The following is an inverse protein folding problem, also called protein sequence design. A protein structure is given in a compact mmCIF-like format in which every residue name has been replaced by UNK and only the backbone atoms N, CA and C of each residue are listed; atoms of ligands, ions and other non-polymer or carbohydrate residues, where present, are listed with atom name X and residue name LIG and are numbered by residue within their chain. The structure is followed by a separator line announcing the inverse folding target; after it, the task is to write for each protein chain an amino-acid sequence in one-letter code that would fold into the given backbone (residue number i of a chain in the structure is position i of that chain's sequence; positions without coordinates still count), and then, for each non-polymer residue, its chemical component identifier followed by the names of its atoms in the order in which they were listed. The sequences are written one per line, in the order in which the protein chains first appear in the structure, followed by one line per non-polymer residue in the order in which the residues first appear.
data_IF_429408671172
#
_entry.id   IF_429408671172
#
_cell.length_a   1.000
_cell.length_b   1.000
_cell.length_c   1.000
_cell.angle_alpha   90.00
_cell.angle_beta   90.00
_cell.angle_gamma   90.00
#
_symmetry.space_group_name_H-M   'P 1'
#
loop_
_entity.id
_entity.type
_entity.pdbx_description
1 polymer ?
#
# COMPACT_ATOMS: atom_id res chain seq x y z
N UNK A 1 -25.60 80.35 10.19
CA UNK A 1 -24.68 79.27 10.76
C UNK A 1 -25.42 78.07 10.43
N UNK A 2 -24.60 76.96 9.69
CA UNK A 2 -24.87 75.59 8.89
C UNK A 2 -25.19 74.59 9.80
N UNK A 3 -25.95 73.41 9.96
CA UNK A 3 -26.25 72.44 10.23
C UNK A 3 -27.73 72.21 10.46
N UNK A 4 -28.33 70.82 10.61
CA UNK A 4 -28.16 69.21 10.25
C UNK A 4 -29.21 68.47 10.15
N UNK A 5 -29.63 67.61 9.11
CA UNK A 5 -28.94 66.84 8.52
C UNK A 5 -29.53 65.98 7.17
N UNK A 6 -29.41 65.26 6.86
CA UNK A 6 -30.41 64.12 6.04
C UNK A 6 -29.45 62.56 6.71
N UNK A 7 -30.52 61.42 6.45
CA UNK A 7 -30.46 60.01 6.84
C UNK A 7 -30.03 59.45 5.49
N UNK A 8 -29.34 59.10 4.63
CA UNK A 8 -28.97 57.96 3.62
C UNK A 8 -28.60 56.73 4.16
N UNK A 9 -29.45 55.54 4.63
CA UNK A 9 -28.28 54.24 4.90
C UNK A 9 -28.09 53.62 3.36
N UNK A 10 -27.15 53.32 3.13
CA UNK A 10 -26.28 52.19 2.19
C UNK A 10 -26.36 50.83 2.98
N UNK A 11 -27.13 50.06 2.37
CA UNK A 11 -26.76 48.56 2.93
C UNK A 11 -25.43 48.03 1.77
N UNK A 12 -24.42 47.94 2.27
CA UNK A 12 -23.26 46.84 1.68
C UNK A 12 -23.51 45.81 1.99
N UNK A 13 -23.88 44.78 0.65
CA UNK A 13 -24.28 43.52 0.88
C UNK A 13 -22.46 42.84 0.57
N UNK A 14 -22.18 42.14 1.30
CA UNK A 14 -20.62 41.15 1.26
C UNK A 14 -21.43 40.04 0.91
N UNK A 15 -21.30 39.41 -0.58
CA UNK A 15 -21.64 38.19 -1.46
C UNK A 15 -20.24 37.12 -0.87
N UNK A 16 -20.66 36.60 -0.24
CA UNK A 16 -19.52 35.91 0.17
C UNK A 16 -19.83 34.23 -0.85
N UNK A 17 -18.73 34.14 -1.53
CA UNK A 17 -18.60 33.52 -2.60
C UNK A 17 -17.83 32.34 -1.49
N UNK A 18 -18.80 31.34 -1.01
CA UNK A 18 -18.77 30.00 -0.56
C UNK A 18 -18.27 29.30 -1.59
N UNK A 19 -16.83 28.99 -2.22
CA UNK A 19 -16.43 28.96 -3.36
C UNK A 19 -15.95 26.75 -2.71
N UNK A 20 -17.57 26.19 -3.06
CA UNK A 20 -17.29 24.78 -2.99
C UNK A 20 -15.66 24.17 -3.13
N UNK A 21 -14.82 23.84 -2.68
CA UNK A 21 -13.51 23.55 -3.12
C UNK A 21 -14.04 21.97 -3.76
N UNK A 22 -13.91 21.42 -4.72
CA UNK A 22 -14.31 19.77 -5.24
C UNK A 22 -13.39 18.99 -4.86
N UNK A 23 -13.59 18.04 -4.57
CA UNK A 23 -12.99 16.57 -3.68
C UNK A 23 -11.44 16.42 -5.16
N UNK A 24 -10.54 16.27 -4.81
CA UNK A 24 -9.01 16.29 -5.51
C UNK A 24 -8.52 17.92 -6.04
N UNK A 25 -8.99 18.86 -5.28
CA UNK A 25 -8.60 19.49 -6.07
C UNK A 25 -7.48 20.22 -5.36
N UNK A 26 -7.62 20.28 -3.75
CA UNK A 26 -6.61 20.55 -3.07
C UNK A 26 -5.69 19.72 -2.82
N UNK A 27 -4.57 19.52 -1.91
CA UNK A 27 -3.34 19.24 -1.78
C UNK A 27 -3.27 18.82 -0.70
N UNK A 28 -3.08 17.76 0.16
CA UNK A 28 -2.47 17.78 1.61
C UNK A 28 -1.02 18.40 1.78
N UNK A 29 -0.13 18.35 1.15
CA UNK A 29 1.17 18.96 1.31
C UNK A 29 1.52 19.79 -0.03
N UNK A 30 2.28 20.73 -0.23
CA UNK A 30 3.47 21.14 -1.30
C UNK A 30 4.41 21.11 -1.35
N UNK A 31 5.31 20.75 -2.47
CA UNK A 31 5.02 20.91 -3.53
C UNK A 31 4.44 19.56 -3.74
N UNK A 32 3.68 19.84 -5.11
CA UNK A 32 2.92 18.11 -5.84
C UNK A 32 3.47 16.97 -5.74
N UNK A 33 4.59 17.16 -6.31
CA UNK A 33 5.97 16.04 -6.66
C UNK A 33 7.01 16.86 -6.05
N UNK A 34 7.79 15.97 -5.56
CA UNK A 34 9.24 15.90 -4.95
C UNK A 34 10.47 14.74 -5.58
N UNK A 35 11.35 14.83 -6.09
CA UNK A 35 12.07 13.66 -5.83
C UNK A 35 13.21 14.28 -5.19
N UNK A 36 14.29 13.08 -4.39
CA UNK A 36 15.08 12.84 -3.76
C UNK A 36 16.24 11.57 -4.28
N UNK A 37 17.91 12.26 -3.67
CA UNK A 37 18.67 11.06 -4.24
C UNK A 37 18.74 10.17 -3.43
N UNK A 38 18.68 9.02 -3.13
CA UNK A 38 18.69 7.65 -1.92
C UNK A 38 20.48 7.63 -2.52
N UNK A 39 20.84 7.03 -1.46
CA UNK A 39 22.32 6.58 -1.86
C UNK A 39 22.92 4.72 -2.94
N UNK A 40 21.56 4.21 -2.87
CA UNK A 40 21.45 3.12 -3.66
C UNK A 40 19.87 2.76 -4.32
N UNK A 41 19.84 1.86 -5.21
CA UNK A 41 18.47 1.52 -5.82
C UNK A 41 17.62 0.83 -4.55
N UNK A 42 16.18 1.14 -4.68
CA UNK A 42 15.22 0.68 -3.75
C UNK A 42 14.48 -0.11 -4.29
N UNK A 43 13.60 -0.88 -3.29
CA UNK A 43 12.53 -1.67 -4.30
C UNK A 43 11.73 -1.84 -3.07
N UNK A 44 10.04 -2.38 -3.21
CA UNK A 44 9.36 -2.85 -2.14
C UNK A 44 9.19 -1.82 -1.12
N UNK A 45 8.83 -0.54 -0.94
CA UNK A 45 9.49 0.43 0.33
C UNK A 45 8.16 0.30 0.87
N UNK A 46 7.91 0.48 2.71
CA UNK A 46 7.04 0.95 3.13
C UNK A 46 7.29 1.74 4.49
N UNK A 47 6.20 2.29 4.35
CA UNK A 47 6.14 3.70 5.43
C UNK A 47 6.18 3.89 6.80
N UNK A 48 7.59 4.24 7.43
CA UNK A 48 7.67 3.87 9.34
C UNK A 48 6.48 5.32 9.46
N UNK A 49 5.11 5.09 10.11
CA UNK A 49 4.91 6.67 11.00
C UNK A 49 5.32 6.45 12.28
N UNK A 50 6.09 5.14 12.57
CA UNK A 50 7.23 5.57 14.22
C UNK A 50 8.61 6.58 14.12
N UNK A 51 8.69 6.05 12.91
CA UNK A 51 10.26 6.86 12.75
C UNK A 51 10.02 7.94 11.52
N UNK A 52 9.35 8.36 10.95
CA UNK A 52 8.85 9.35 9.49
C UNK A 52 10.00 8.71 8.60
N UNK A 53 10.08 7.45 8.45
CA UNK A 53 11.01 7.01 7.24
C UNK A 53 10.22 6.32 6.32
N UNK A 54 10.86 6.24 5.14
CA UNK A 54 10.46 4.95 3.90
C UNK A 54 11.55 4.54 4.42
N UNK A 55 11.01 3.09 4.57
CA UNK A 55 11.98 1.67 4.62
C UNK A 55 11.62 0.79 3.37
N UNK A 56 12.73 0.08 2.96
CA UNK A 56 12.84 -0.29 1.41
C UNK A 56 13.79 -1.11 1.88
N UNK A 57 14.10 -2.29 0.78
CA UNK A 57 14.99 -3.33 0.61
C UNK A 57 15.63 -3.00 -0.25
N UNK A 58 17.09 -2.91 -0.77
CA UNK A 58 18.14 -2.72 -1.51
C UNK A 58 18.40 -3.88 -2.39
N UNK A 59 19.18 -3.94 -3.77
CA UNK A 59 19.52 -4.96 -4.67
C UNK A 59 20.77 -5.82 -4.14
N UNK A 60 21.48 -5.22 -3.13
CA UNK A 60 22.09 -6.08 -2.38
C UNK A 60 21.80 -6.96 -1.14
N UNK A 61 20.45 -6.99 -1.00
CA UNK A 61 19.41 -7.85 0.12
C UNK A 61 19.79 -6.52 1.66
N UNK A 62 20.06 -5.55 1.63
CA UNK A 62 20.03 -4.60 2.56
C UNK A 62 18.75 -4.27 3.18
N UNK A 63 18.58 -3.83 4.34
CA UNK A 63 17.34 -3.28 4.80
C UNK A 63 17.87 -1.33 4.60
N UNK A 64 16.80 -0.37 3.87
CA UNK A 64 17.45 0.70 3.65
C UNK A 64 16.25 1.30 4.51
N UNK A 65 16.72 2.59 5.69
CA UNK A 65 15.57 3.56 5.72
C UNK A 65 16.03 5.40 5.33
N UNK A 66 14.63 5.72 4.58
CA UNK A 66 15.32 6.76 3.99
C UNK A 66 14.72 7.74 4.60
N UNK A 67 15.50 8.50 5.94
CA UNK A 67 14.50 9.51 6.88
C UNK A 67 14.74 11.08 6.09
N UNK A 68 13.92 12.06 5.83
CA UNK A 68 13.04 12.62 5.27
C UNK A 68 12.50 12.99 3.66
N UNK A 69 12.10 11.49 3.50
CA UNK A 69 11.92 11.16 1.94
C UNK A 69 11.39 11.92 1.11
N UNK A 70 11.13 13.20 1.59
CA UNK A 70 10.38 14.42 0.51
C UNK A 70 11.07 15.43 0.70
N UNK A 71 12.25 15.62 1.25
CA UNK A 71 13.00 16.81 1.40
C UNK A 71 14.50 16.62 0.47
N UNK A 72 14.57 17.51 -0.45
CA UNK A 72 16.06 17.39 -1.44
C UNK A 72 17.55 17.43 -0.26
N UNK A 73 17.07 18.79 0.77
CA UNK A 73 18.05 19.42 1.55
C UNK A 73 18.47 18.74 2.42
N UNK A 74 17.34 17.90 3.51
CA UNK A 74 17.57 16.57 4.22
C UNK A 74 17.65 15.38 4.52
N UNK A 75 17.08 14.84 3.09
CA UNK A 75 17.42 13.21 2.76
C UNK A 75 18.80 12.28 3.12
N UNK A 76 18.41 11.64 4.13
CA UNK A 76 19.13 10.87 5.18
C UNK A 76 19.08 9.40 4.53
N UNK A 77 20.03 8.31 4.14
CA UNK A 77 19.73 6.93 4.25
C UNK A 77 21.13 5.94 5.06
N UNK A 78 20.22 5.20 6.14
CA UNK A 78 20.87 4.55 6.75
C UNK A 78 20.65 2.96 6.37
N UNK A 79 21.35 1.84 6.66
CA UNK A 79 21.62 0.91 6.31
C UNK A 79 21.80 -0.09 7.31
N UNK A 80 20.97 -1.44 7.04
CA UNK A 80 21.56 -2.65 8.02
C UNK A 80 22.41 -3.01 7.22
N UNK A 81 23.18 -4.41 7.87
CA UNK A 81 23.97 -4.85 7.64
C UNK A 81 22.99 -6.17 6.58
N UNK A 82 23.32 -7.20 5.22
CA UNK A 82 22.79 -7.60 4.49
C UNK A 82 22.04 -8.99 5.02
N UNK A 83 21.03 -9.03 5.00
CA UNK A 83 19.80 -9.79 5.24
C UNK A 83 19.41 -10.78 4.42
N UNK A 84 19.86 -11.57 3.34
CA UNK A 84 19.28 -12.09 2.58
C UNK A 84 17.90 -12.20 2.20
N UNK A 85 17.43 -10.88 1.70
CA UNK A 85 16.14 -10.69 2.54
C UNK A 85 15.46 -11.33 0.68
N UNK A 86 13.83 -12.05 1.17
CA UNK A 86 12.97 -11.92 0.28
C UNK A 86 12.13 -10.79 -0.47
N UNK A 87 11.03 -10.80 -0.65
CA UNK A 87 10.11 -9.64 -1.91
C UNK A 87 9.99 -8.64 -1.66
N UNK A 88 10.05 -8.51 0.29
CA UNK A 88 9.06 -7.49 0.87
C UNK A 88 9.86 -7.80 2.18
N UNK A 89 9.18 -6.09 2.72
CA UNK A 89 9.19 -6.25 4.08
C UNK A 89 7.63 -6.12 4.91
N UNK A 90 7.38 -5.83 6.17
CA UNK A 90 6.40 -5.69 7.05
C UNK A 90 6.56 -5.10 8.29
N UNK A 91 6.35 -4.18 8.06
CA UNK A 91 6.03 -3.46 9.80
C UNK A 91 4.87 -3.76 10.52
N UNK A 92 5.42 -4.52 12.18
CA UNK A 92 4.33 -4.74 12.72
C UNK A 92 3.49 -3.79 13.20
N UNK A 93 2.39 -4.02 13.27
CA UNK A 93 1.35 -3.47 13.95
C UNK A 93 1.35 -3.90 15.98
N UNK A 94 1.74 -4.68 15.55
CA UNK A 94 1.84 -4.88 17.02
C UNK A 94 2.69 -4.31 18.14
N UNK A 95 3.99 -4.28 17.74
CA UNK A 95 5.29 -3.08 17.71
C UNK A 95 5.59 -2.35 16.57
N UNK A 96 5.62 -0.99 16.31
CA UNK A 96 5.97 -0.07 15.16
C UNK A 96 7.25 0.29 15.65
N UNK A 97 7.91 -0.39 15.88
CA UNK A 97 9.49 -0.56 16.47
C UNK A 97 10.17 -1.39 15.21
N UNK A 98 9.55 -2.88 15.30
CA UNK A 98 9.74 -4.20 14.66
C UNK A 98 9.59 -3.73 12.95
N UNK A 99 10.29 -4.11 12.10
CA UNK A 99 10.10 -4.41 10.97
C UNK A 99 10.13 -5.95 10.67
N UNK A 100 9.45 -6.83 10.15
CA UNK A 100 9.86 -8.19 9.64
C UNK A 100 10.45 -8.07 7.94
N UNK A 101 11.18 -9.14 8.19
CA UNK A 101 11.78 -9.36 7.09
C UNK A 101 12.58 -11.03 6.56
N UNK A 102 11.34 -11.15 5.62
CA UNK A 102 11.69 -12.40 4.34
C UNK A 102 12.73 -13.07 4.25
N UNK A 103 13.53 -14.27 5.11
CA UNK A 103 14.22 -14.50 5.06
C UNK A 103 14.73 -16.36 4.00
N UNK A 104 14.76 -16.45 3.07
CA UNK A 104 14.17 -17.99 2.32
C UNK A 104 15.22 -18.72 2.51
N UNK A 105 16.28 -18.85 2.23
CA UNK A 105 17.11 -19.42 2.40
C UNK A 105 17.33 -19.62 3.69
N UNK A 106 16.94 -19.07 4.70
CA UNK A 106 17.46 -19.04 6.03
C UNK A 106 15.79 -20.22 6.40
N UNK A 107 14.55 -19.99 5.97
CA UNK A 107 13.51 -20.63 6.27
C UNK A 107 12.49 -19.71 7.39
N UNK A 108 13.25 -18.56 8.01
CA UNK A 108 12.87 -17.64 8.80
C UNK A 108 12.32 -16.43 8.58
N UNK A 109 11.99 -15.63 9.35
CA UNK A 109 11.58 -14.13 9.20
C UNK A 109 12.58 -13.74 10.15
N UNK A 110 13.53 -12.20 9.84
CA UNK A 110 13.88 -11.76 10.76
C UNK A 110 12.91 -10.54 11.27
N UNK A 111 13.55 -10.39 13.12
CA UNK A 111 12.90 -9.19 13.33
C UNK A 111 14.37 -8.15 13.22
N UNK A 112 13.51 -6.70 13.22
CA UNK A 112 15.00 -6.10 12.81
C UNK A 112 14.40 -4.40 13.28
N UNK A 113 14.82 -3.73 14.86
CA UNK A 113 14.26 -2.83 15.01
C UNK A 113 14.96 -1.15 13.96
N UNK A 114 14.12 -0.60 13.69
CA UNK A 114 13.56 0.12 12.67
C UNK A 114 14.54 1.62 13.12
N UNK A 115 14.77 1.26 14.19
CA UNK A 115 15.96 2.56 14.91
C UNK A 115 17.46 2.53 14.82
N UNK A 116 17.89 1.35 15.01
CA UNK A 116 19.34 0.70 14.95
C UNK A 116 19.37 -0.23 14.14
N UNK A 117 18.77 -0.70 12.65
CA UNK A 117 18.59 -1.33 11.70
C UNK A 117 19.37 -2.83 11.67
N UNK A 118 19.30 -3.46 13.55
CA UNK A 118 20.33 -4.30 13.53
C UNK A 118 18.72 -5.58 13.31
N UNK A 119 19.01 -6.51 13.32
CA UNK A 119 18.35 -8.13 13.33
C UNK A 119 18.36 -8.22 14.56
N UNK A 120 17.10 -8.12 15.58
CA UNK A 120 16.82 -8.15 17.24
C UNK A 120 16.45 -9.40 17.31
N UNK A 121 15.79 -10.54 16.08
CA UNK A 121 15.61 -11.96 16.58
C UNK A 121 15.19 -12.72 15.46
N UNK A 122 14.22 -13.74 15.39
CA UNK A 122 14.02 -14.42 14.31
C UNK A 122 12.64 -15.21 14.49
N UNK A 123 11.45 -15.75 13.95
CA UNK A 123 10.18 -16.07 13.75
C UNK A 123 10.60 -17.17 12.56
N UNK A 124 9.91 -18.33 13.24
CA UNK A 124 9.09 -19.74 12.60
C UNK A 124 7.91 -19.26 11.45
N UNK A 125 7.92 -18.72 10.46
CA UNK A 125 6.66 -18.43 9.86
C UNK A 125 6.56 -19.76 8.78
N UNK A 126 6.78 -20.67 9.18
CA UNK A 126 6.84 -21.98 8.03
C UNK A 126 7.95 -22.32 6.83
N UNK A 127 7.75 -22.74 5.81
CA UNK A 127 8.93 -23.44 4.63
C UNK A 127 9.30 -21.81 4.00
N UNK A 128 10.48 -21.40 4.00
CA UNK A 128 11.14 -20.53 2.83
C UNK A 128 10.46 -19.50 2.98
N UNK A 129 10.24 -18.67 3.58
CA UNK A 129 8.92 -17.47 3.60
C UNK A 129 9.76 -16.24 2.59
N UNK A 130 8.70 -15.95 1.90
CA UNK A 130 9.54 -14.76 0.95
C UNK A 130 8.88 -13.39 0.41
N UNK A 131 7.38 -13.47 0.60
CA UNK A 131 6.50 -12.26 1.33
C UNK A 131 5.45 -12.32 2.31
N UNK A 132 5.80 -11.24 2.99
CA UNK A 132 5.15 -10.91 3.70
C UNK A 132 3.67 -9.84 4.03
N UNK A 133 2.79 -9.91 4.55
CA UNK A 133 1.22 -9.20 5.10
C UNK A 133 1.01 -9.25 5.99
N UNK A 134 0.12 -8.37 6.70
CA UNK A 134 -0.06 -8.60 8.09
C UNK A 134 -1.77 -8.61 7.81
N UNK A 135 -2.68 -9.33 8.28
CA UNK A 135 -3.97 -9.15 9.13
C UNK A 135 -3.75 -7.86 10.52
N UNK A 136 -3.97 -6.85 10.26
CA UNK A 136 -3.94 -6.03 10.95
C UNK A 136 -5.03 -5.78 11.85
N UNK A 137 -6.23 -6.22 11.33
CA UNK A 137 -7.28 -6.61 12.40
C UNK A 137 -6.65 -7.24 13.58
N UNK A 138 -6.36 -8.98 12.99
CA UNK A 138 -6.39 -9.63 14.19
C UNK A 138 -4.56 -10.02 14.65
N UNK A 139 -3.76 -8.49 14.16
CA UNK A 139 -2.15 -8.66 14.34
C UNK A 139 -1.54 -10.35 14.40
N UNK A 140 -1.85 -10.32 12.62
CA UNK A 140 -1.17 -11.61 12.38
C UNK A 140 -0.01 -11.67 11.17
N UNK A 141 0.99 -11.61 11.34
CA UNK A 141 2.16 -11.51 10.02
C UNK A 141 1.85 -13.25 9.54
N UNK A 142 1.53 -12.37 8.28
CA UNK A 142 1.11 -13.59 7.03
C UNK A 142 2.35 -13.67 6.48
N UNK A 143 2.99 -14.95 6.24
CA UNK A 143 4.34 -15.08 5.36
C UNK A 143 3.35 -16.09 4.19
N UNK A 144 3.67 -15.93 3.27
CA UNK A 144 3.50 -16.62 1.89
C UNK A 144 5.09 -17.17 1.55
N UNK A 145 5.43 -18.88 1.39
CA UNK A 145 6.51 -19.47 0.81
C UNK A 145 6.51 -18.92 -0.68
N UNK A 146 8.17 -19.56 -0.53
CA UNK A 146 8.84 -18.83 -2.32
C UNK A 146 8.35 -19.48 -3.32
N UNK A 147 8.03 -20.92 -3.38
CA UNK A 147 6.91 -21.42 -4.20
C UNK A 147 5.56 -20.73 -4.55
N UNK A 148 5.38 -20.08 -3.42
CA UNK A 148 3.56 -19.59 -3.81
C UNK A 148 2.83 -20.43 -3.11
N UNK A 149 3.34 -21.91 -2.87
CA UNK A 149 2.07 -23.32 -2.09
C UNK A 149 1.19 -22.83 -0.71
N UNK A 150 1.97 -22.48 0.06
CA UNK A 150 1.42 -22.20 1.28
C UNK A 150 1.74 -20.50 2.05
N UNK A 151 0.39 -20.24 2.70
CA UNK A 151 0.22 -19.48 3.53
C UNK A 151 -0.04 -19.62 5.18
N UNK A 152 1.65 -19.19 5.95
CA UNK A 152 1.89 -19.61 7.37
C UNK A 152 0.96 -17.93 7.98
N UNK A 153 0.29 -18.23 9.26
CA UNK A 153 0.30 -16.71 10.03
C UNK A 153 0.86 -17.09 10.97
N UNK A 154 1.19 -16.15 11.81
CA UNK A 154 1.97 -16.05 12.69
C UNK A 154 1.25 -15.14 14.05
N UNK A 155 1.36 -15.19 14.72
CA UNK A 155 1.11 -14.23 16.27
C UNK A 155 1.72 -13.41 16.66
N UNK A 156 2.11 -12.22 16.10
CA UNK A 156 3.19 -10.98 16.66
C UNK A 156 3.17 -10.72 17.88
N UNK A 157 2.64 -10.81 18.92
CA UNK A 157 2.67 -10.78 20.63
C UNK A 157 3.94 -12.09 21.15
N UNK A 158 3.04 -13.23 20.73
CA UNK A 158 3.26 -14.01 21.27
C UNK A 158 4.40 -15.04 20.12
N UNK A 159 4.67 -14.61 18.87
CA UNK A 159 5.53 -15.24 17.80
C UNK A 159 5.29 -16.44 17.66
N UNK A 160 4.07 -17.02 17.33
CA UNK A 160 3.75 -18.01 17.49
C UNK A 160 2.80 -18.86 16.07
N UNK A 161 3.45 -19.54 15.39
CA UNK A 161 3.06 -20.29 14.73
C UNK A 161 2.30 -20.69 14.85
N UNK A 162 0.86 -20.25 13.73
CA UNK A 162 -0.43 -20.84 13.71
C UNK A 162 -0.94 -22.15 12.36
N UNK A 163 -2.07 -22.82 12.43
CA UNK A 163 -2.34 -23.41 11.37
C UNK A 163 -1.96 -23.17 9.49
N UNK A 164 -1.20 -23.22 8.76
CA UNK A 164 -0.91 -22.82 7.61
C UNK A 164 -1.96 -23.64 6.82
N UNK A 165 -2.29 -22.88 5.60
CA UNK A 165 -3.06 -22.86 4.85
C UNK A 165 -2.27 -23.17 3.35
N UNK A 166 -2.58 -23.76 2.52
CA UNK A 166 -2.43 -23.97 0.91
C UNK A 166 -3.01 -23.30 0.86
N UNK A 167 -2.38 -22.75 -1.12
CA UNK A 167 -2.73 -21.63 -1.69
C UNK A 167 -2.16 -21.99 -3.30
N UNK A 168 -2.53 -21.81 -4.00
CA UNK A 168 -1.95 -21.33 -5.58
C UNK A 168 -1.54 -19.90 -6.26
N UNK A 169 -0.32 -19.32 -5.34
CA UNK A 169 0.00 -18.00 -5.70
C UNK A 169 0.71 -18.18 -6.80
N UNK A 170 1.81 -19.65 -7.00
CA UNK A 170 2.96 -19.36 -7.74
C UNK A 170 4.03 -18.47 -7.08
N UNK A 171 4.99 -18.92 -7.83
CA UNK A 171 6.26 -18.31 -6.82
C UNK A 171 6.32 -16.34 -7.31
N UNK A 172 5.83 -16.00 -7.99
CA UNK A 172 5.20 -14.24 -8.34
C UNK A 172 4.28 -13.70 -7.59
N UNK A 173 3.42 -14.39 -6.73
CA UNK A 173 2.51 -14.77 -5.77
C UNK A 173 2.41 -14.04 -5.11
N UNK A 174 1.69 -12.94 -4.63
CA UNK A 174 1.69 -12.12 -3.29
C UNK A 174 0.30 -12.06 -2.53
N UNK A 175 0.40 -11.74 -1.22
CA UNK A 175 -0.73 -12.07 -0.02
C UNK A 175 -0.79 -10.77 0.27
N UNK A 176 -2.32 -10.12 1.40
CA UNK A 176 -2.36 -9.03 1.62
C UNK A 176 -3.44 -9.31 2.56
N UNK A 177 -3.44 -9.11 4.10
CA UNK A 177 -3.82 -9.29 5.34
C UNK A 177 -5.45 -8.02 5.51
N UNK A 178 -6.41 -8.22 6.20
CA UNK A 178 -7.46 -7.50 6.46
C UNK A 178 -7.04 -6.42 7.07
N UNK A 179 -7.23 -5.09 6.70
CA UNK A 179 -7.19 -4.03 7.48
C UNK A 179 -7.67 -4.24 8.96
N UNK A 180 -9.17 -5.08 8.72
CA UNK A 180 -10.41 -4.27 9.99
C UNK A 180 -10.89 -5.89 10.72
N UNK A 181 -9.46 -6.83 9.81
CA UNK A 181 -10.47 -7.95 10.42
C UNK A 181 -10.85 -8.68 11.37
N UNK A 182 -11.52 -9.68 11.78
CA UNK A 182 -12.37 -10.26 13.72
C UNK A 182 -11.92 -11.72 13.32
N UNK A 183 -11.38 -12.03 12.45
CA UNK A 183 -11.01 -13.63 12.37
C UNK A 183 -9.54 -13.13 11.05
N UNK A 184 -8.75 -14.26 11.19
CA UNK A 184 -7.89 -13.95 10.24
C UNK A 184 -8.04 -14.15 8.72
N UNK A 185 -7.64 -13.28 8.10
CA UNK A 185 -8.82 -12.66 6.64
C UNK A 185 -7.60 -12.32 5.75
N UNK A 186 -7.46 -12.60 4.18
CA UNK A 186 -6.64 -12.20 3.64
C UNK A 186 -7.02 -12.94 1.92
N UNK A 187 -6.01 -12.49 0.85
CA UNK A 187 -6.45 -12.27 -0.10
C UNK A 187 -4.73 -12.75 -0.74
N UNK A 188 -4.80 -13.73 -1.71
CA UNK A 188 -3.77 -14.15 -1.96
C UNK A 188 -4.22 -14.06 -3.84
N UNK A 189 -2.77 -13.24 -4.16
CA UNK A 189 -3.03 -12.85 -5.89
C UNK A 189 -1.68 -13.88 -6.23
N UNK A 190 -1.90 -13.75 -8.13
CA UNK A 190 -0.77 -14.80 -8.20
C UNK A 190 -1.43 -14.41 -10.39
N UNK A 191 -0.67 -15.26 -11.17
CA UNK A 191 -1.32 -15.72 -12.25
C UNK A 191 -2.15 -16.60 -12.63
N UNK A 192 -2.93 -17.16 -11.83
CA UNK A 192 -4.15 -17.65 -11.73
C UNK A 192 -5.10 -16.93 -11.22
N UNK A 193 -5.03 -15.23 -10.66
CA UNK A 193 -6.25 -14.37 -10.01
C UNK A 193 -5.96 -14.45 -8.45
N UNK A 194 -7.26 -13.81 -8.26
CA UNK A 194 -7.41 -13.55 -6.93
C UNK A 194 -7.95 -14.70 -6.16
N UNK A 195 -7.82 -15.46 -4.72
CA UNK A 195 -8.05 -16.24 -4.21
C UNK A 195 -8.40 -15.30 -2.86
N UNK A 196 -9.50 -15.68 -1.87
CA UNK A 196 -9.88 -15.00 -0.75
C UNK A 196 -10.10 -16.32 0.30
N UNK A 197 -9.52 -15.75 1.36
CA UNK A 197 -9.47 -17.13 2.20
C UNK A 197 -9.72 -16.52 3.96
N UNK A 198 -10.42 -17.14 4.38
CA UNK A 198 -10.87 -16.89 6.10
C UNK A 198 -11.39 -17.88 6.63
N UNK A 199 -10.76 -17.80 8.01
CA UNK A 199 -10.95 -18.40 9.10
C UNK A 199 -11.91 -18.59 9.50
N UNK A 200 -12.74 -19.82 10.02
CA UNK A 200 -14.00 -19.68 10.79
C UNK A 200 -14.12 -19.39 12.58
N UNK A 201 -14.74 -18.41 12.65
CA UNK A 201 -14.74 -17.91 14.00
C UNK A 201 -14.96 -19.38 14.63
N UNK A 202 -13.89 -18.64 16.17
CA UNK A 202 -13.61 -19.52 17.75
C UNK A 202 -12.61 -20.80 16.60
N UNK A 203 -12.07 -21.27 15.77
CA UNK A 203 -11.36 -22.42 15.43
C UNK A 203 -9.98 -21.41 14.78
N UNK A 204 -9.45 -20.95 15.84
CA UNK A 204 -8.37 -20.56 15.51
C UNK A 204 -6.88 -21.91 15.58
N UNK A 205 -7.46 -23.33 15.60
CA UNK A 205 -6.36 -24.02 15.37
C UNK A 205 -7.00 -24.70 14.24
N UNK A 206 -7.35 -24.03 13.06
CA UNK A 206 -7.81 -24.67 11.89
C UNK A 206 -7.01 -24.07 10.99
N UNK A 207 -6.38 -24.11 9.88
CA UNK A 207 -6.21 -23.37 8.72
C UNK A 207 -7.27 -22.39 8.18
N UNK A 208 -7.23 -21.15 7.92
CA UNK A 208 -7.93 -20.45 7.01
C UNK A 208 -8.39 -20.93 5.51
N UNK A 209 -10.11 -21.22 5.35
CA UNK A 209 -10.53 -21.51 4.15
C UNK A 209 -10.50 -21.02 3.14
N UNK A 210 -10.65 -21.98 2.26
CA UNK A 210 -10.86 -20.99 0.87
C UNK A 210 -12.53 -20.72 0.74
N UNK A 211 -12.85 -19.03 0.13
CA UNK A 211 -14.05 -18.43 0.25
C UNK A 211 -14.34 -18.31 -1.05
N UNK A 212 -13.51 -18.50 -2.10
CA UNK A 212 -13.62 -18.17 -3.66
C UNK A 212 -12.79 -17.17 -4.33
N UNK A 213 -12.39 -17.50 -5.71
CA UNK A 213 -11.65 -16.89 -6.59
C UNK A 213 -12.16 -15.97 -7.27
N UNK A 214 -10.99 -15.14 -7.58
CA UNK A 214 -12.01 -14.08 -9.11
C UNK A 214 -10.55 -14.19 -10.12
N UNK A 215 -10.55 -15.27 -11.35
CA UNK A 215 -10.01 -15.36 -12.53
C UNK A 215 -9.49 -14.54 -13.65
N UNK A 216 -8.32 -13.33 -13.41
CA UNK A 216 -8.02 -12.66 -14.46
C UNK A 216 -6.40 -12.90 -13.84
N UNK A 217 -5.74 -12.86 -14.95
CA UNK A 217 -4.01 -12.78 -14.36
C UNK A 217 -4.25 -11.34 -13.55
N UNK A 218 -3.31 -11.37 -12.72
CA UNK A 218 -3.39 -10.23 -12.02
C UNK A 218 -2.02 -10.05 -11.53
N UNK A 219 -1.66 -8.05 -12.07
CA UNK A 219 -0.70 -8.04 -12.16
C UNK A 219 0.14 -6.72 -10.98
N UNK A 220 -1.33 -6.13 -10.27
CA UNK A 220 -1.25 -5.54 -9.28
C UNK A 220 -2.06 -5.53 -8.12
N UNK A 221 -2.40 -5.47 -7.09
CA UNK A 221 -3.19 -5.51 -6.42
C UNK A 221 -3.22 -4.63 -5.19
N UNK A 222 -4.06 -4.25 -4.41
CA UNK A 222 -4.07 -3.95 -2.91
C UNK A 222 -5.70 -4.48 -2.15
N UNK A 223 -5.78 -4.83 -1.06
CA UNK A 223 -6.66 -4.45 -0.25
C UNK A 223 -7.53 -3.11 0.32
N UNK A 224 -8.61 -3.45 0.56
CA UNK A 224 -9.25 -1.92 0.52
C UNK A 224 -8.85 -1.68 2.76
N UNK A 225 -8.97 -0.30 2.65
CA UNK A 225 -8.09 -0.15 4.38
C UNK A 225 -8.90 -0.07 5.03
N UNK A 226 -10.59 -0.28 4.59
CA UNK A 226 -12.09 -0.54 5.38
C UNK A 226 -13.02 -1.66 5.18
N UNK A 227 -12.98 -1.82 4.16
CA UNK A 227 -13.72 -3.05 3.45
C UNK A 227 -13.17 -4.44 3.34
N UNK A 228 -12.92 -4.79 4.55
CA UNK A 228 -12.10 -6.27 4.58
C UNK A 228 -12.43 -7.30 3.34
N UNK A 229 -13.53 -7.62 3.03
CA UNK A 229 -14.20 -8.43 1.90
C UNK A 229 -13.56 -8.01 0.54
N UNK A 230 -13.45 -6.46 0.25
CA UNK A 230 -12.72 -5.98 -0.93
C UNK A 230 -11.73 -5.73 -1.60
N UNK A 231 -11.03 -6.09 -2.84
CA UNK A 231 -9.45 -5.82 -3.36
C UNK A 231 -9.87 -4.98 -4.22
N UNK A 232 -8.76 -4.25 -4.54
CA UNK A 232 -8.62 -3.11 -5.90
C UNK A 232 -7.78 -4.62 -6.81
N UNK A 233 -7.49 -4.46 -7.94
CA UNK A 233 -6.74 -4.96 -8.91
C UNK A 233 -6.57 -4.52 -10.49
N UNK A 234 -5.62 -5.03 -10.81
CA UNK A 234 -5.51 -4.34 -12.48
C UNK A 234 -4.92 -5.69 -13.07
N UNK A 235 -5.43 -5.76 -14.10
CA UNK A 235 -4.79 -7.23 -14.87
C UNK A 235 -4.02 -6.75 -15.51
N UNK A 236 -3.63 -8.19 -16.47
CA UNK A 236 -2.30 -8.02 -17.43
C UNK A 236 -2.31 -7.14 -18.01
N UNK A 237 -3.81 -6.44 -18.67
CA UNK A 237 -3.42 -4.74 -19.83
C UNK A 237 -3.13 -3.94 -18.86
N UNK A 238 -3.74 -3.84 -17.40
CA UNK A 238 -3.64 -2.66 -16.58
C UNK A 238 -3.94 -1.23 -16.85
N UNK A 239 -4.80 -1.38 -18.08
CA UNK A 239 -5.59 0.13 -18.44
C UNK A 239 -6.73 0.32 -17.37
N UNK A 240 -7.02 -0.54 -16.74
CA UNK A 240 -8.16 -0.66 -15.90
C UNK A 240 -7.74 -0.91 -14.29
N UNK A 241 -8.58 0.06 -13.44
CA UNK A 241 -8.67 -0.20 -11.83
C UNK A 241 -9.71 -1.22 -11.80
N UNK A 242 -10.13 -2.40 -11.52
CA UNK A 242 -10.81 -3.01 -10.99
C UNK A 242 -11.38 -3.15 -8.91
N UNK A 243 -12.25 -3.34 -9.03
CA UNK A 243 -12.56 -3.42 -7.47
C UNK A 243 -13.27 -4.57 -7.40
N UNK A 244 -12.93 -5.82 -6.49
CA UNK A 244 -13.69 -7.07 -6.33
C UNK A 244 -13.84 -7.43 -5.24
N UNK A 245 -14.86 -7.61 -4.79
CA UNK A 245 -15.48 -7.95 -3.91
C UNK A 245 -16.08 -9.88 -3.42
N UNK A 246 -16.35 -10.10 -1.66
CA UNK A 246 -16.89 -11.42 -1.76
C UNK A 246 -18.59 -11.35 -1.63
N UNK A 247 -19.09 -12.52 -1.54
CA UNK A 247 -20.61 -12.11 -1.84
C UNK A 247 -20.80 -12.06 -0.62
N UNK A 248 -22.49 -11.38 -0.12
CA UNK A 248 -23.08 -11.21 1.62
C UNK A 248 -23.36 -13.08 1.75
N UNK A 249 -22.48 -13.14 2.71
CA UNK A 249 -22.05 -14.51 2.90
C UNK A 249 -20.68 -14.81 3.22
N UNK A 250 -19.52 -14.23 2.44
CA UNK A 250 -18.22 -14.06 2.24
C UNK A 250 -17.87 -15.00 1.24
N UNK A 251 -18.58 -15.34 0.30
CA UNK A 251 -18.13 -16.74 -0.07
C UNK A 251 -18.34 -16.00 -1.68
N UNK A 252 -17.64 -16.34 -2.85
CA UNK A 252 -17.11 -15.72 -4.17
C UNK A 252 -16.36 -14.81 -4.21
N UNK A 253 -16.06 -14.44 -5.51
CA UNK A 253 -15.57 -12.91 -5.38
C UNK A 253 -16.11 -12.66 -7.07
N UNK A 254 -16.19 -11.45 -7.06
CA UNK A 254 -17.32 -10.62 -8.39
C UNK A 254 -17.05 -9.25 -8.29
N UNK A 255 -16.54 -8.72 -9.59
CA UNK A 255 -16.54 -7.31 -9.72
C UNK A 255 -17.39 -6.65 -9.54
N UNK A 256 -17.51 -5.15 -8.78
CA UNK A 256 -18.25 -4.55 -7.62
C UNK A 256 -18.03 -3.02 -8.10
N UNK A 257 -16.59 -3.07 -9.00
CA UNK A 257 -16.71 -1.53 -9.55
C UNK A 257 -15.54 -1.16 -10.60
N UNK A 258 -15.56 -0.51 -11.39
CA UNK A 258 -14.05 -0.10 -12.35
C UNK A 258 -13.49 1.35 -12.58
N UNK A 259 -12.82 1.43 -12.99
CA UNK A 259 -12.34 2.55 -13.47
C UNK A 259 -11.31 2.60 -14.65
N UNK A 260 -11.10 3.16 -15.65
CA UNK A 260 -9.81 3.35 -16.54
C UNK A 260 -8.73 4.22 -16.44
N UNK A 261 -7.41 3.58 -16.41
CA UNK A 261 -6.40 4.96 -16.31
C UNK A 261 -5.83 5.09 -17.66
N UNK A 262 -4.55 6.23 -17.73
CA UNK A 262 -3.74 6.32 -18.68
C UNK A 262 -2.97 5.90 -19.40
N UNK A 263 -2.23 4.90 -18.28
CA UNK A 263 -1.50 4.25 -18.65
C UNK A 263 -1.06 2.55 -17.92
N UNK A 264 -0.78 1.94 -18.12
CA UNK A 264 -0.68 0.51 -16.94
C UNK A 264 0.06 0.92 -15.76
N UNK A 265 -1.01 0.10 -15.36
CA UNK A 265 -0.65 0.41 -13.31
C UNK A 265 0.22 -0.60 -13.45
N UNK A 266 1.13 -0.35 -12.57
CA UNK A 266 2.20 -1.30 -12.03
C UNK A 266 2.61 -1.63 -10.46
N UNK A 267 1.62 -0.34 -9.77
CA UNK A 267 1.36 -0.75 -7.99
C UNK A 267 0.00 -0.14 -7.64
N UNK A 268 -0.08 -1.01 -6.87
CA UNK A 268 -1.47 -0.31 -5.97
C UNK A 268 -1.55 -0.28 -4.87
N UNK A 269 -2.32 0.42 -3.43
CA UNK A 269 -2.45 0.70 -2.92
C UNK A 269 -3.22 1.31 -2.10
N UNK A 270 -3.79 1.61 -1.08
CA UNK A 270 -5.25 1.85 -0.43
C UNK A 270 -4.69 2.59 0.91
N UNK A 271 -5.72 3.93 1.25
CA UNK A 271 -6.06 4.19 2.62
C UNK A 271 -7.26 4.07 3.18
N UNK A 272 -7.99 4.83 4.63
CA UNK A 272 -9.09 4.37 4.84
C UNK A 272 -9.82 4.90 3.53
N UNK A 273 -9.73 6.21 2.42
CA UNK A 273 -10.83 7.01 1.82
C UNK A 273 -10.06 6.66 0.73
N UNK A 274 -8.91 6.24 0.32
CA UNK A 274 -8.57 6.37 -1.37
C UNK A 274 -7.56 5.35 -1.50
N UNK A 275 -8.22 5.02 -2.87
CA UNK A 275 -6.88 4.32 -3.69
C UNK A 275 -5.96 4.92 -4.44
N UNK A 276 -5.02 4.71 -5.19
CA UNK A 276 -3.88 4.38 -5.36
C UNK A 276 -3.38 4.04 -6.23
N UNK A 277 -3.08 4.17 -7.52
CA UNK A 277 -2.77 3.60 -8.63
C UNK A 277 -1.43 4.57 -9.20
N UNK A 278 -0.10 3.12 -9.19
CA UNK A 278 1.04 4.09 -9.60
C UNK A 278 0.92 3.58 -11.13
N UNK A 279 0.83 3.98 -11.88
CA UNK A 279 1.15 3.95 -13.42
C UNK A 279 2.53 4.09 -14.05
N UNK A 280 3.30 3.88 -15.38
CA UNK A 280 4.42 3.60 -15.79
C UNK A 280 4.88 5.52 -15.87
N UNK A 281 3.40 6.46 -15.67
CA UNK A 281 3.87 7.68 -16.19
C UNK A 281 3.43 8.95 -15.15
N UNK A 282 2.08 8.13 -14.44
CA UNK A 282 1.20 8.87 -13.36
C UNK A 282 1.36 8.32 -11.97
N UNK A 283 0.49 8.96 -11.01
CA UNK A 283 -0.25 8.22 -9.93
C UNK A 283 -1.87 8.78 -10.27
N UNK A 284 -2.47 7.83 -10.27
CA UNK A 284 -3.96 8.22 -10.85
C UNK A 284 -4.26 7.97 -8.96
N UNK A 285 -5.58 9.04 -8.48
CA UNK A 285 -5.98 8.47 -7.46
C UNK A 285 -7.40 8.33 -7.25
N UNK A 286 -8.26 7.38 -6.74
CA UNK A 286 -9.41 7.23 -6.68
C UNK A 286 -10.29 7.68 -5.29
N UNK A 287 -11.38 7.53 -5.00
CA UNK A 287 -12.09 7.44 -3.96
C UNK A 287 -11.87 5.78 -3.54
N UNK A 288 -11.93 5.28 -2.29
CA UNK A 288 -12.33 3.71 -2.11
C UNK A 288 -13.76 3.47 -2.12
N UNK A 289 -14.88 4.14 -1.92
CA UNK A 289 -16.56 4.48 -1.80
C UNK A 289 -16.36 2.87 -0.76
N UNK A 290 -15.50 2.49 0.64
CA UNK A 290 -15.48 1.61 1.34
C UNK A 290 -16.74 1.45 2.09
N UNK A 291 -17.68 1.94 2.53
CA UNK A 291 -19.02 2.34 3.54
C UNK A 291 -20.10 1.80 2.38
N UNK A 292 -20.20 2.35 1.45
CA UNK A 292 -21.09 2.82 0.22
C UNK A 292 -21.54 1.69 -1.10
N UNK A 293 -19.95 1.78 -1.33
CA UNK A 293 -20.09 0.39 -2.41
C UNK A 293 -20.26 1.46 -3.45
N UNK A 294 -19.61 0.94 -4.67
CA UNK A 294 -19.82 2.31 -6.16
C UNK A 294 -20.96 1.62 -6.70
N UNK A 295 -22.07 3.12 -6.45
CA UNK A 295 -23.23 2.90 -7.37
C UNK A 295 -22.26 2.97 -8.95
N UNK A 296 -23.99 2.79 -9.80
CA UNK A 296 -23.17 2.01 -11.14
C UNK A 296 -22.30 1.45 -11.04
N UNK A 297 -21.16 0.89 -10.33
CA UNK A 297 -20.15 0.03 -10.83
C UNK A 297 -18.89 0.72 -11.21
N UNK A 298 -18.84 2.39 -11.02
CA UNK A 298 -17.74 3.33 -11.19
C UNK A 298 -17.07 3.73 -10.16
N UNK A 299 -15.85 3.45 -10.38
CA UNK A 299 -14.92 4.06 -9.34
C UNK A 299 -14.55 5.49 -9.47
N UNK A 300 -14.81 6.46 -8.48
CA UNK A 300 -14.74 7.95 -8.83
C UNK A 300 -12.94 8.09 -9.01
N UNK A 301 -12.73 8.69 -10.05
CA UNK A 301 -11.55 9.54 -10.03
C UNK A 301 -11.10 11.07 -9.58
N UNK A 302 -10.18 11.53 -8.52
CA UNK A 302 -10.63 12.27 -8.09
C UNK A 302 -9.30 13.28 -8.31
N UNK A 303 -8.03 12.31 -8.97
CA UNK A 303 -6.82 13.52 -9.56
C UNK A 303 -5.78 12.69 -10.53
N UNK A 304 -5.25 12.74 -11.10
CA UNK A 304 -3.89 12.36 -11.96
C UNK A 304 -2.52 12.82 -11.97
N UNK A 305 -1.53 12.65 -10.95
CA UNK A 305 -0.88 13.69 -11.13
C UNK A 305 0.71 12.93 -11.55
N UNK A 306 1.31 13.47 -12.87
CA UNK A 306 2.64 13.30 -13.68
C UNK A 306 3.83 13.66 -12.31
N UNK A 307 4.23 11.95 -12.04
CA UNK A 307 5.17 11.97 -11.05
C UNK A 307 6.57 12.20 -12.13
N UNK A 308 6.95 11.80 -13.67
CA UNK A 308 7.62 12.13 -14.04
C UNK A 308 7.98 13.38 -14.72
N UNK A 309 7.32 14.53 -14.34
CA UNK A 309 7.65 15.68 -14.63
C UNK A 309 8.49 16.36 -13.53
N UNK A 310 8.21 15.50 -12.49
CA UNK A 310 9.55 15.67 -10.77
C UNK A 310 10.37 15.38 -10.73
N UNK A 311 11.11 14.42 -11.97
CA UNK A 311 12.30 13.67 -12.60
C UNK A 311 13.32 14.22 -13.05
N UNK A 312 14.76 14.01 -12.08
CA UNK A 312 16.01 14.31 -13.00
C UNK A 312 15.49 14.50 -13.79
N UNK A 313 16.60 14.96 -15.05
CA UNK A 313 16.73 14.60 -16.49
C UNK A 313 17.92 13.60 -16.53
N UNK A 314 17.39 12.15 -17.27
CA UNK A 314 17.93 10.90 -17.46
C UNK A 314 17.36 10.20 -17.43
N UNK A 315 18.09 8.84 -17.02
CA UNK A 315 17.45 7.39 -17.11
C UNK A 315 16.17 7.52 -15.32
N UNK A 316 16.41 8.27 -14.87
CA UNK A 316 14.88 8.46 -13.96
C UNK A 316 13.73 8.04 -14.61
N UNK A 317 14.01 9.38 -15.58
CA UNK A 317 12.64 9.45 -16.62
C UNK A 317 11.48 8.40 -16.60
N UNK A 318 12.59 7.57 -17.19
CA UNK A 318 12.08 6.97 -17.90
C UNK A 318 12.50 4.93 -17.70
N UNK A 319 13.05 5.10 -16.11
CA UNK A 319 13.25 3.69 -15.62
C UNK A 319 11.93 3.11 -14.85
N UNK A 320 11.38 1.56 -14.75
CA UNK A 320 10.23 1.27 -14.29
C UNK A 320 10.09 1.45 -12.76
N UNK A 321 8.78 1.53 -12.30
CA UNK A 321 8.74 1.54 -10.63
C UNK A 321 9.06 0.28 -10.40
N UNK A 322 9.56 -0.06 -9.30
CA UNK A 322 10.12 -1.06 -8.14
C UNK A 322 9.29 -0.98 -6.93
N UNK A 323 8.26 -0.18 -6.53
CA UNK A 323 7.63 -0.42 -5.37
C UNK A 323 7.18 0.71 -4.98
N UNK A 324 6.03 0.77 -4.39
CA UNK A 324 5.27 2.18 -3.61
C UNK A 324 5.19 2.02 -2.22
N UNK A 325 5.00 3.28 -1.52
CA UNK A 325 4.58 3.22 -0.17
C UNK A 325 3.33 4.57 0.00
N UNK A 326 2.17 3.84 1.11
CA UNK A 326 1.53 4.95 1.63
C UNK A 326 1.94 5.31 2.58
N UNK A 327 2.36 6.77 2.82
CA UNK A 327 2.87 7.66 3.95
C UNK A 327 1.54 8.48 4.58
N UNK A 328 1.94 9.53 5.08
CA UNK A 328 0.37 10.28 5.95
C UNK A 328 0.06 11.03 4.86
N UNK A 329 0.70 12.33 4.14
CA UNK A 329 0.26 12.96 3.32
C UNK A 329 0.92 12.75 1.79
N UNK A 330 1.83 11.60 1.56
CA UNK A 330 2.60 11.41 0.41
C UNK A 330 2.06 9.99 0.18
N UNK A 331 2.44 10.13 -1.29
CA UNK A 331 2.54 8.36 -1.92
C UNK A 331 3.98 8.23 -2.70
N UNK A 332 5.05 7.58 -1.64
CA UNK A 332 6.63 7.50 -2.16
C UNK A 332 6.66 6.28 -3.06
N UNK A 333 7.26 6.59 -4.15
CA UNK A 333 7.54 5.72 -5.10
C UNK A 333 9.19 5.19 -5.33
N UNK A 334 9.47 4.07 -6.00
CA UNK A 334 11.14 3.70 -6.00
C UNK A 334 11.01 3.43 -7.12
N UNK A 335 12.33 3.74 -7.84
CA UNK A 335 12.59 3.19 -9.59
C UNK A 335 13.56 2.14 -9.74
N UNK A 336 13.04 1.28 -10.38
CA UNK A 336 14.10 -0.14 -10.50
C UNK A 336 15.62 0.32 -11.13
N UNK A 337 16.67 0.11 -10.66
CA UNK A 337 18.12 0.38 -10.78
C UNK A 337 18.24 2.08 -10.72
N UNK A 338 17.46 2.52 -10.01
CA UNK A 338 17.62 4.48 -9.96
C UNK A 338 17.57 4.64 -8.34
N UNK A 339 18.91 5.37 -7.74
CA UNK A 339 19.34 5.62 -6.41
C UNK A 339 17.54 7.01 -6.52
N UNK A 340 16.68 6.82 -6.78
CA UNK A 340 15.94 8.14 -6.53
C UNK A 340 14.51 7.25 -5.75
N UNK A 341 14.04 8.21 -5.02
CA UNK A 341 12.46 8.27 -4.18
C UNK A 341 11.72 9.61 -4.74
N UNK A 342 10.43 9.22 -5.31
CA UNK A 342 9.61 10.08 -5.68
C UNK A 342 8.79 10.66 -4.88
N UNK A 343 8.33 11.34 -4.26
CA UNK A 343 7.34 11.74 -3.17
C UNK A 343 5.81 12.41 -3.96
N UNK A 344 4.87 11.87 -3.99
CA UNK A 344 3.68 12.78 -4.45
C UNK A 344 2.56 12.99 -3.64
N UNK A 345 1.95 14.75 -3.37
CA UNK A 345 1.21 15.34 -2.59
C UNK A 345 0.11 14.29 -2.60
N UNK A 346 -0.79 13.78 -1.30
CA UNK A 346 -2.25 13.30 -1.49
C UNK A 346 -2.89 14.89 -1.64
N UNK A 347 -4.15 14.16 -2.94
CA UNK A 347 -5.31 15.67 -2.97
C UNK A 347 -6.27 14.84 -1.44
N UNK A 348 -6.90 16.12 -1.26
CA UNK A 348 -8.07 16.51 0.16
C UNK A 348 -9.08 15.81 -0.89
N UNK A 349 -10.13 15.14 -0.03
CA UNK A 349 -11.59 15.01 0.09
C UNK A 349 -12.14 15.81 0.42
#
# INVERSE_FOLDING_TARGET
MTWQTWCGAAVAGVLACAGCSAPGRSLHSAPETVSVQAQTPLRDPVWSYRTDSLIALTDDGRLAAVDHADDPDTVNTRFSAPLDAGRNVQISRADDRTVFVPQPARGRVAAVDLTSLRQIGDIDAGPAPSYLSEDSGMRILLALSADGSTVTPVEELGLRRLPAAKVAAGPTGVIDGANRGRVIEYHVYGPAGVSYYKAQPFQQQSPPEHRGSYHTEVVAAAGDGTAVSRVYLADAGGDTLYAVESGRGGHGLREVGRAPVSSPIRHLGSDATRVYAATETDVSVFESASFTGFSHGSIPMLRVIDYRAGLPSGPARSAPLSGMAIGPDRVYLTLRGQPVVVSVAKPRL
#
